data_IF_374717512174
#
_entry.id   IF_374717512174
#
_cell.length_a   1.000
_cell.length_b   1.000
_cell.length_c   1.000
_cell.angle_alpha   90.00
_cell.angle_beta   90.00
_cell.angle_gamma   90.00
#
_symmetry.space_group_name_H-M   'P 1'
#
loop_
_entity.id
_entity.type
_entity.pdbx_description
1 polymer ?
#
# COMPACT_ATOMS: atom_id res chain seq x y z
N UNK A 1 31.61 -16.04 9.38
CA UNK A 1 31.59 -14.91 7.99
C UNK A 1 29.79 -14.85 7.95
N UNK A 2 29.60 -13.73 8.88
CA UNK A 2 28.37 -13.29 8.37
C UNK A 2 27.97 -12.44 7.11
N UNK A 3 27.40 -12.80 6.14
CA UNK A 3 26.55 -11.97 5.45
C UNK A 3 25.42 -11.39 5.63
N UNK A 4 25.78 -10.22 6.53
CA UNK A 4 24.40 -9.20 6.24
C UNK A 4 24.79 -9.19 4.92
N UNK A 5 23.68 -9.61 4.59
CA UNK A 5 22.71 -8.90 3.07
C UNK A 5 22.18 -7.95 3.51
N UNK A 6 22.98 -6.65 3.57
CA UNK A 6 22.34 -5.29 3.79
C UNK A 6 21.47 -5.28 1.96
N UNK A 7 20.06 -6.44 1.97
CA UNK A 7 19.32 -5.65 0.78
C UNK A 7 19.00 -4.47 1.11
N UNK A 8 19.98 -3.63 0.70
CA UNK A 8 19.72 -2.06 0.04
C UNK A 8 18.45 -2.48 -0.93
N UNK A 9 17.44 -2.57 -0.28
CA UNK A 9 16.38 -2.10 -0.86
C UNK A 9 15.53 -0.87 -1.07
N UNK A 10 16.44 -0.43 -1.87
CA UNK A 10 15.94 1.02 -2.09
C UNK A 10 15.10 0.85 -3.71
N UNK A 11 13.82 -0.03 -2.87
CA UNK A 11 12.76 0.31 -4.55
C UNK A 11 12.14 1.39 -3.94
N UNK A 12 11.85 2.16 -4.75
CA UNK A 12 11.16 3.63 -4.56
C UNK A 12 9.46 3.49 -4.38
N UNK A 13 9.43 3.82 -2.76
CA UNK A 13 8.19 3.54 -2.15
C UNK A 13 7.48 4.33 -2.54
N UNK A 14 6.10 4.23 -3.37
CA UNK A 14 4.69 4.63 -3.37
C UNK A 14 4.83 5.95 -2.45
N UNK A 15 4.62 7.13 -3.53
CA UNK A 15 3.79 8.31 -2.69
C UNK A 15 2.23 7.81 -2.43
N UNK A 16 2.18 8.60 -1.41
CA UNK A 16 0.20 8.55 -0.82
C UNK A 16 -0.65 8.92 -2.08
N UNK A 17 -0.26 9.78 -3.14
CA UNK A 17 -0.92 10.11 -4.10
C UNK A 17 -0.81 9.08 -5.09
N UNK A 18 0.29 8.13 -5.55
CA UNK A 18 0.29 7.02 -5.99
C UNK A 18 -0.08 6.08 -5.40
N UNK A 19 -0.22 5.21 -4.39
CA UNK A 19 -1.08 4.15 -3.58
C UNK A 19 -2.46 4.90 -3.42
N UNK A 20 -2.94 5.87 -3.56
CA UNK A 20 -4.22 6.09 -3.74
C UNK A 20 -5.21 5.79 -5.25
N UNK A 21 -4.27 6.50 -6.25
CA UNK A 21 -4.28 6.14 -7.78
C UNK A 21 -4.48 4.75 -7.87
N UNK A 22 -3.58 4.14 -7.45
CA UNK A 22 -3.81 2.36 -7.77
C UNK A 22 -5.05 1.96 -7.51
N UNK A 23 -5.07 1.91 -6.00
CA UNK A 23 -6.26 1.83 -4.86
C UNK A 23 -7.10 1.95 -5.89
N UNK A 24 -7.75 3.32 -6.40
CA UNK A 24 -8.66 3.32 -6.92
C UNK A 24 -9.31 2.61 -8.12
N UNK A 25 -7.78 2.56 -8.99
CA UNK A 25 -7.98 1.78 -10.13
C UNK A 25 -8.13 0.06 -9.81
N UNK A 26 -8.08 0.22 -8.47
CA UNK A 26 -8.55 -2.24 -8.42
C UNK A 26 -9.70 -1.80 -7.47
N UNK A 27 -10.19 -0.79 -7.01
CA UNK A 27 -11.11 -0.84 -6.03
C UNK A 27 -12.70 -0.62 -7.11
N UNK A 28 -13.51 -2.06 -7.13
CA UNK A 28 -14.50 -2.35 -8.57
C UNK A 28 -15.90 -1.36 -7.74
N UNK A 29 -16.04 -0.54 -6.43
CA UNK A 29 -16.67 -0.02 -6.40
C UNK A 29 -17.77 -0.20 -4.92
N UNK A 30 -17.15 -1.75 -4.45
CA UNK A 30 -17.80 -2.66 -3.53
C UNK A 30 -16.67 -3.43 -2.56
N UNK A 31 -15.94 -3.45 -3.01
CA UNK A 31 -14.94 -4.58 -2.39
C UNK A 31 -13.41 -3.96 -2.25
N UNK A 32 -13.42 -3.37 -0.42
CA UNK A 32 -12.12 -2.85 0.15
C UNK A 32 -11.10 -3.71 -0.38
N UNK A 33 -9.85 -3.61 -0.80
CA UNK A 33 -8.66 -3.87 -1.56
C UNK A 33 -7.54 -4.00 -0.41
N UNK A 34 -7.07 -5.31 -0.37
CA UNK A 34 -6.04 -5.83 0.82
C UNK A 34 -5.27 -4.75 0.84
N UNK A 35 -4.42 -4.57 1.88
CA UNK A 35 -2.87 -4.60 1.33
C UNK A 35 -1.79 -5.27 0.54
N UNK A 36 -1.93 -6.34 0.65
CA UNK A 36 -1.56 -7.61 -0.25
C UNK A 36 -1.46 -7.31 -1.32
N UNK A 37 -2.82 -6.95 -1.69
CA UNK A 37 -3.13 -7.02 -3.13
C UNK A 37 -2.34 -5.58 -3.72
N UNK A 38 -2.15 -4.49 -3.49
CA UNK A 38 -1.86 -3.44 -3.51
C UNK A 38 0.07 -3.80 -3.38
N UNK A 39 0.61 -4.50 -2.53
CA UNK A 39 2.01 -4.86 -2.54
C UNK A 39 2.35 -5.49 -3.69
N UNK A 40 1.58 -6.39 -4.12
CA UNK A 40 1.95 -7.59 -5.08
C UNK A 40 2.11 -6.26 -6.67
N UNK A 41 1.26 -5.72 -6.62
CA UNK A 41 1.32 -4.24 -8.01
C UNK A 41 2.36 -3.51 -7.57
N UNK A 42 2.72 -3.16 -6.46
CA UNK A 42 4.39 -2.44 -6.63
C UNK A 42 5.64 -3.44 -6.23
N UNK A 43 5.35 -5.00 -6.13
CA UNK A 43 6.64 -5.43 -5.97
C UNK A 43 7.31 -5.51 -4.64
N UNK A 44 6.45 -4.68 -3.86
CA UNK A 44 6.72 -4.41 -2.25
C UNK A 44 6.17 -5.49 -1.57
N UNK A 45 6.87 -5.71 -0.34
CA UNK A 45 6.59 -6.02 1.19
C UNK A 45 5.05 -5.18 1.74
N UNK A 46 4.23 -5.99 1.99
CA UNK A 46 3.06 -5.59 2.38
C UNK A 46 2.91 -4.42 3.33
N UNK A 47 3.66 -4.62 4.25
CA UNK A 47 4.47 -3.95 5.94
C UNK A 47 4.35 -2.39 4.86
N UNK A 48 5.58 -2.13 3.88
CA UNK A 48 5.58 -1.40 3.91
C UNK A 48 4.59 -0.38 2.62
N UNK A 49 3.61 -0.93 1.63
CA UNK A 49 2.21 -0.68 1.55
C UNK A 49 1.61 -0.18 2.78
N UNK A 50 1.30 -0.83 3.39
CA UNK A 50 0.64 -0.42 4.81
C UNK A 50 0.85 0.89 5.25
N UNK A 51 2.10 0.99 5.54
CA UNK A 51 2.63 2.43 5.76
C UNK A 51 2.28 3.47 5.45
N UNK A 52 2.47 3.43 4.08
CA UNK A 52 1.88 4.47 2.71
C UNK A 52 0.62 4.74 2.79
N UNK A 53 -0.33 3.57 3.47
CA UNK A 53 -1.74 3.60 2.82
C UNK A 53 -2.09 4.03 4.79
N UNK A 54 -1.46 3.91 5.63
CA UNK A 54 -1.76 4.47 7.07
C UNK A 54 -1.72 6.12 6.73
N UNK A 55 -0.41 6.95 6.15
CA UNK A 55 -0.40 8.00 5.89
C UNK A 55 -1.22 8.26 5.00
N UNK A 56 -1.67 7.88 3.50
CA UNK A 56 -2.85 8.18 2.94
C UNK A 56 -4.31 8.21 3.62
N UNK A 57 -4.46 7.54 4.64
CA UNK A 57 -5.63 7.97 5.78
C UNK A 57 -5.38 9.01 6.50
N UNK A 58 -4.65 9.47 7.00
CA UNK A 58 -4.14 10.70 7.29
C UNK A 58 -4.24 12.04 6.68
N UNK A 59 -4.02 11.72 5.45
CA UNK A 59 -4.12 12.89 3.95
C UNK A 59 -6.08 12.50 3.40
N UNK A 60 -6.93 11.85 4.24
CA UNK A 60 -8.25 11.51 3.65
C UNK A 60 -8.12 11.57 1.85
N UNK A 61 -7.04 10.55 1.74
CA UNK A 61 -7.16 10.26 0.51
C UNK A 61 -7.62 8.49 0.65
N UNK A 62 -8.05 8.06 1.48
CA UNK A 62 -8.17 6.51 1.03
C UNK A 62 -9.06 6.78 2.76
N UNK A 63 -9.44 5.05 3.19
CA UNK A 63 -9.92 4.73 4.21
C UNK A 63 -10.01 3.30 4.51
N UNK A 64 -9.56 3.13 5.77
CA UNK A 64 -9.30 2.28 6.17
C UNK A 64 -10.58 1.42 6.22
N UNK A 65 -11.48 0.38 5.97
CA UNK A 65 -12.70 -0.57 6.64
C UNK A 65 -11.67 -1.70 7.37
N UNK A 66 -12.10 -1.98 8.67
CA UNK A 66 -11.78 -3.17 9.30
C UNK A 66 -11.80 -4.43 9.13
N UNK A 67 -10.70 -5.43 8.84
CA UNK A 67 -10.68 -6.56 9.00
C UNK A 67 -11.27 -6.49 7.29
N UNK A 68 -11.27 -5.52 6.48
CA UNK A 68 -11.93 -6.11 4.77
C UNK A 68 -11.25 -5.30 4.09
N UNK A 69 -10.49 -4.17 4.08
CA UNK A 69 -9.27 -3.69 3.71
C UNK A 69 -9.61 -2.09 3.52
N UNK A 70 -8.78 -1.84 2.56
CA UNK A 70 -8.98 -0.04 2.00
C UNK A 70 -9.75 0.12 0.82
N UNK A 71 -10.35 1.70 0.94
CA UNK A 71 -11.00 2.20 -0.47
C UNK A 71 -10.54 3.50 -0.36
N UNK A 72 -10.55 4.17 -1.47
CA UNK A 72 -10.48 5.75 -1.79
C UNK A 72 -11.16 5.97 -1.45
N UNK A 73 -10.88 7.21 -1.10
CA UNK A 73 -11.74 8.65 -0.85
C UNK A 73 -12.39 9.44 -2.00
#
# INVERSE_FOLDING_TARGET
MYLTLEADLNFPMPSIYQIAAQLRAMYDGRTPVKAAALAKSYELAEGAIAQVLRRAEQFELVRNIPGQGWIPL
#
